data_IF_389971341476
#
_entry.id   IF_389971341476
#
_cell.length_a   1.000
_cell.length_b   1.000
_cell.length_c   1.000
_cell.angle_alpha   90.00
_cell.angle_beta   90.00
_cell.angle_gamma   90.00
#
_symmetry.space_group_name_H-M   'P 1'
#
loop_
_entity.id
_entity.type
_entity.pdbx_description
1 polymer ?
#
# COMPACT_ATOMS: atom_id res chain seq x y z
N UNK A 1 42.63 -67.94 -4.00
CA UNK A 1 43.55 -66.80 -4.62
C UNK A 1 42.77 -66.10 -5.72
N UNK A 2 43.78 -64.63 -5.57
CA UNK A 2 43.13 -63.23 -6.23
C UNK A 2 41.51 -62.85 -6.23
N UNK A 3 41.40 -61.57 -5.80
CA UNK A 3 41.62 -60.47 -5.33
C UNK A 3 41.22 -59.19 -6.72
N UNK A 4 40.70 -58.78 -6.07
CA UNK A 4 40.14 -57.15 -6.88
C UNK A 4 38.77 -56.64 -7.92
N UNK A 5 38.65 -56.04 -7.97
CA UNK A 5 36.98 -55.18 -7.07
C UNK A 5 36.30 -54.35 -8.41
N UNK A 6 35.06 -53.77 -8.37
CA UNK A 6 34.83 -52.44 -8.52
C UNK A 6 33.88 -51.37 -7.54
N UNK A 7 35.01 -50.46 -6.87
CA UNK A 7 34.45 -49.01 -7.44
C UNK A 7 33.68 -48.25 -7.13
N UNK A 8 34.11 -47.29 -5.95
CA UNK A 8 32.88 -46.40 -5.72
C UNK A 8 31.88 -45.88 -6.51
N UNK A 9 30.68 -45.22 -6.71
CA UNK A 9 29.91 -44.13 -7.44
C UNK A 9 29.67 -43.34 -5.78
N UNK A 10 29.65 -42.10 -6.18
CA UNK A 10 29.16 -40.79 -5.67
C UNK A 10 27.73 -41.32 -5.05
N UNK A 11 28.02 -41.01 -3.62
CA UNK A 11 26.67 -39.74 -2.88
C UNK A 11 26.25 -39.02 -2.97
N UNK A 12 25.46 -37.92 -4.47
CA UNK A 12 25.10 -36.94 -4.56
C UNK A 12 24.22 -36.27 -3.25
N UNK A 13 23.87 -35.83 -2.50
CA UNK A 13 22.80 -35.29 -1.38
C UNK A 13 21.87 -34.63 -2.50
N UNK A 14 20.73 -34.89 -2.57
CA UNK A 14 19.71 -34.25 -3.00
C UNK A 14 19.07 -33.30 -1.48
N UNK A 15 19.25 -32.04 -2.43
CA UNK A 15 18.88 -30.62 -1.85
C UNK A 15 16.97 -30.78 -1.90
N UNK A 16 16.72 -31.39 -1.02
CA UNK A 16 15.36 -30.80 -0.89
C UNK A 16 15.05 -29.26 -1.10
N UNK A 17 14.56 -28.55 -2.13
CA UNK A 17 13.81 -27.24 -2.30
C UNK A 17 12.71 -27.54 -2.30
N UNK A 18 11.98 -27.09 -1.09
CA UNK A 18 10.64 -26.52 -0.27
C UNK A 18 10.29 -25.03 -1.14
N UNK A 19 9.24 -25.65 -2.30
CA UNK A 19 8.73 -24.72 -3.15
C UNK A 19 7.46 -24.37 -2.10
N UNK A 20 8.08 -23.12 -1.54
CA UNK A 20 6.59 -22.24 -0.95
C UNK A 20 5.82 -22.07 -2.77
N UNK A 21 4.48 -22.64 -2.13
CA UNK A 21 3.01 -21.78 -3.08
C UNK A 21 3.08 -20.82 -2.80
N UNK A 22 3.34 -20.18 -3.94
CA UNK A 22 2.76 -18.67 -4.35
C UNK A 22 1.81 -18.59 -4.80
N UNK A 23 1.05 -17.99 -3.43
CA UNK A 23 -0.32 -17.43 -4.02
C UNK A 23 -1.12 -16.57 -5.34
N UNK A 24 -1.76 -16.94 -5.50
CA UNK A 24 -2.01 -16.08 -7.39
C UNK A 24 -1.72 -15.01 -7.18
N UNK A 25 -1.27 -14.29 -7.87
CA UNK A 25 -1.44 -13.18 -7.84
C UNK A 25 -2.45 -12.21 -8.56
N UNK A 26 -3.26 -11.71 -7.81
CA UNK A 26 -4.41 -11.12 -8.97
C UNK A 26 -4.08 -10.24 -10.14
N UNK A 27 -4.81 -10.46 -11.06
CA UNK A 27 -4.31 -9.79 -12.33
C UNK A 27 -4.59 -8.36 -13.11
N UNK A 28 -3.60 -7.28 -12.87
CA UNK A 28 -4.64 -6.24 -13.24
C UNK A 28 -5.55 -6.06 -14.82
N UNK A 29 -6.95 -5.59 -14.58
CA UNK A 29 -7.37 -5.32 -15.23
C UNK A 29 -6.85 -4.25 -17.02
N UNK A 30 -7.91 -4.53 -17.91
CA UNK A 30 -7.27 -3.69 -18.59
C UNK A 30 -7.29 -1.99 -18.33
N UNK A 31 -8.18 -1.68 -17.60
CA UNK A 31 -8.07 -0.19 -17.47
C UNK A 31 -6.85 0.30 -16.65
N UNK A 32 -6.86 -1.39 -15.70
CA UNK A 32 -5.44 -0.71 -14.50
C UNK A 32 -4.70 -0.51 -15.44
N UNK A 33 -4.37 -1.46 -16.29
CA UNK A 33 -2.96 -0.98 -17.47
C UNK A 33 -3.30 -0.32 -17.94
N UNK A 34 -4.37 0.57 -18.48
CA UNK A 34 -4.19 1.96 -19.35
C UNK A 34 -3.88 3.41 -18.20
N UNK A 35 -3.92 3.03 -17.01
CA UNK A 35 -3.60 3.79 -16.23
C UNK A 35 -2.28 3.59 -15.32
N UNK A 36 -1.52 2.45 -15.75
CA UNK A 36 -0.72 2.38 -15.30
C UNK A 36 -0.39 1.73 -13.56
N UNK A 37 -1.57 1.49 -13.20
CA UNK A 37 -1.81 0.96 -11.66
C UNK A 37 -1.73 -0.30 -11.61
N UNK A 38 -1.19 -0.62 -10.55
CA UNK A 38 -1.36 -2.31 -9.85
C UNK A 38 -3.14 -2.60 -9.85
N UNK A 39 -2.89 -4.46 -9.53
CA UNK A 39 -4.22 -4.54 -9.10
C UNK A 39 -4.74 -4.41 -7.71
N UNK A 40 -3.96 -4.00 -6.83
CA UNK A 40 -4.10 -3.59 -5.54
C UNK A 40 -4.55 -2.17 -5.55
N UNK A 41 -4.03 -1.18 -6.43
CA UNK A 41 -4.52 0.39 -6.39
C UNK A 41 -6.04 -0.09 -6.96
N UNK A 42 -6.37 -0.77 -8.44
CA UNK A 42 -7.54 -0.64 -8.99
C UNK A 42 -8.13 -1.02 -8.13
N UNK A 43 -8.28 -2.30 -6.96
CA UNK A 43 -9.11 -2.76 -6.34
C UNK A 43 -9.40 -1.68 -4.66
N UNK A 44 -8.40 -1.04 -4.83
CA UNK A 44 -8.76 0.61 -3.54
C UNK A 44 -9.74 1.45 -4.16
N UNK A 45 -8.88 1.56 -5.75
CA UNK A 45 -10.34 2.69 -6.21
C UNK A 45 -11.39 1.78 -6.14
N UNK A 46 -11.81 0.91 -7.10
CA UNK A 46 -12.93 0.14 -6.81
C UNK A 46 -13.73 -0.07 -5.61
N UNK A 47 -12.86 0.12 -4.51
CA UNK A 47 -14.09 -0.24 -3.42
C UNK A 47 -14.04 1.36 -2.70
N UNK A 48 -13.72 2.03 -2.89
CA UNK A 48 -14.05 3.46 -2.85
C UNK A 48 -14.77 3.90 -3.77
N UNK A 49 -15.19 3.72 -4.47
CA UNK A 49 -16.06 4.17 -5.98
C UNK A 49 -17.48 3.53 -5.18
N UNK A 50 -17.22 2.40 -5.40
CA UNK A 50 -18.06 1.23 -5.01
C UNK A 50 -18.87 1.91 -3.07
N UNK A 51 -18.70 2.66 -2.92
CA UNK A 51 -19.12 2.89 -1.13
C UNK A 51 -20.57 4.71 -1.56
N UNK A 52 -19.99 5.02 -3.19
CA UNK A 52 -20.75 6.09 -3.14
C UNK A 52 -21.79 5.25 -4.38
N UNK A 53 -21.08 4.56 -5.68
CA UNK A 53 -22.25 4.20 -6.84
C UNK A 53 -23.30 4.19 -6.85
N UNK A 54 -23.91 4.69 -7.74
CA UNK A 54 -25.16 4.91 -7.97
C UNK A 54 -25.78 3.03 -9.04
N UNK A 55 -25.65 1.98 -8.88
CA UNK A 55 -26.16 1.04 -9.40
C UNK A 55 -27.60 0.74 -10.32
N UNK A 56 -28.41 1.70 -9.47
CA UNK A 56 -29.80 1.28 -9.60
C UNK A 56 -30.24 2.39 -11.50
N UNK A 57 -29.26 3.23 -11.59
CA UNK A 57 -29.40 4.67 -12.97
C UNK A 57 -29.54 3.77 -14.35
N UNK A 58 -30.93 4.01 -14.62
CA UNK A 58 -31.59 3.13 -15.65
C UNK A 58 -30.37 3.81 -17.39
N UNK A 59 -30.43 4.98 -16.97
CA UNK A 59 -29.42 5.42 -18.08
C UNK A 59 -27.77 4.77 -18.35
N UNK A 60 -27.54 4.18 -17.19
CA UNK A 60 -26.15 3.43 -16.94
C UNK A 60 -26.41 2.06 -16.96
N UNK A 61 -27.38 1.77 -17.34
CA UNK A 61 -27.62 -0.10 -17.01
C UNK A 61 -26.44 -0.86 -17.65
N UNK A 62 -25.52 -0.40 -18.53
CA UNK A 62 -24.52 -1.20 -19.35
C UNK A 62 -23.14 -1.09 -18.48
N UNK A 63 -23.29 -0.15 -17.11
CA UNK A 63 -22.28 0.82 -16.34
C UNK A 63 -22.25 -0.60 -15.39
N UNK A 64 -21.26 -1.57 -15.32
CA UNK A 64 -21.12 -2.91 -13.83
C UNK A 64 -21.31 -1.89 -12.30
N UNK A 65 -20.15 -1.68 -12.41
CA UNK A 65 -19.98 -0.73 -11.24
C UNK A 65 -20.69 0.53 -11.06
N UNK A 66 -21.81 0.67 -11.70
CA UNK A 66 -22.12 1.74 -11.27
C UNK A 66 -21.56 2.99 -11.85
N UNK A 67 -22.35 3.97 -11.12
CA UNK A 67 -22.03 5.47 -11.79
C UNK A 67 -22.12 6.07 -10.26
N UNK A 68 -20.81 7.22 -10.57
CA UNK A 68 -21.00 8.38 -9.38
C UNK A 68 -21.81 9.27 -9.89
N UNK A 69 -22.45 10.10 -8.60
CA UNK A 69 -22.98 11.76 -8.72
C UNK A 69 -21.25 12.59 -9.21
N UNK A 70 -21.56 13.55 -9.47
CA UNK A 70 -20.57 14.38 -10.16
C UNK A 70 -20.13 15.05 -8.63
N UNK A 71 -21.26 15.70 -7.82
CA UNK A 71 -21.05 15.91 -6.45
C UNK A 71 -20.32 14.80 -5.52
N UNK A 72 -20.26 13.96 -5.54
CA UNK A 72 -19.97 12.58 -4.56
C UNK A 72 -18.22 12.47 -5.08
N UNK A 73 -17.76 13.07 -6.59
CA UNK A 73 -16.68 12.78 -6.55
C UNK A 73 -15.51 13.23 -5.42
N UNK A 74 -15.60 14.32 -5.04
CA UNK A 74 -14.98 14.56 -3.64
C UNK A 74 -14.70 13.66 -2.40
N UNK A 75 -16.07 13.28 -2.06
CA UNK A 75 -16.06 12.07 -1.16
C UNK A 75 -15.73 10.90 -1.27
N UNK A 76 -15.66 10.12 -2.67
CA UNK A 76 -14.95 9.22 -3.48
C UNK A 76 -13.09 9.29 -2.73
N UNK A 77 -12.89 10.90 -4.00
CA UNK A 77 -11.48 10.60 -3.50
C UNK A 77 -10.63 11.03 -1.83
N UNK A 78 -11.83 11.60 -0.66
CA UNK A 78 -11.10 11.30 0.52
C UNK A 78 -11.21 9.57 0.86
N UNK A 79 -12.35 9.27 0.84
CA UNK A 79 -12.16 7.12 0.56
C UNK A 79 -10.91 6.96 0.37
N UNK A 80 -10.68 7.50 -0.56
CA UNK A 80 -9.16 6.81 -1.28
C UNK A 80 -8.04 7.57 -0.34
N UNK A 81 -8.30 8.31 0.28
CA UNK A 81 -6.77 8.85 0.83
C UNK A 81 -6.32 9.88 0.36
N UNK A 82 -6.97 10.55 -1.12
CA UNK A 82 -6.32 11.34 -1.58
C UNK A 82 -7.08 12.51 -2.14
N UNK A 83 -7.46 12.95 -0.97
CA UNK A 83 -8.29 14.46 -1.03
C UNK A 83 -7.55 15.16 -2.29
N UNK A 84 -8.95 16.41 -2.67
CA UNK A 84 -8.33 17.77 -3.28
C UNK A 84 -7.71 18.31 -2.50
N UNK A 85 -6.54 18.98 -2.96
CA UNK A 85 -5.63 20.25 -2.11
C UNK A 85 -6.34 21.13 -1.89
N UNK A 86 -6.82 21.61 -3.24
CA UNK A 86 -7.56 22.82 -2.97
C UNK A 86 -8.87 23.18 -3.75
N UNK A 87 -10.00 24.31 -4.10
CA UNK A 87 -11.30 24.21 -4.34
C UNK A 87 -11.17 24.01 -6.19
N UNK A 88 -10.05 24.69 -6.29
CA UNK A 88 -9.60 24.96 -7.58
C UNK A 88 -8.83 23.58 -8.56
N UNK A 89 -8.17 22.73 -7.57
CA UNK A 89 -8.17 21.29 -8.40
C UNK A 89 -9.35 20.43 -8.03
N UNK A 90 -9.82 20.62 -7.16
CA UNK A 90 -11.37 19.93 -7.29
C UNK A 90 -12.44 20.12 -8.64
N UNK A 91 -12.60 21.66 -9.03
CA UNK A 91 -12.90 22.16 -10.11
C UNK A 91 -12.46 21.54 -11.37
N UNK A 92 -10.98 21.04 -11.33
CA UNK A 92 -10.30 20.81 -12.56
C UNK A 92 -10.66 19.52 -13.05
N UNK A 93 -11.05 18.58 -11.38
CA UNK A 93 -10.99 17.20 -11.47
C UNK A 93 -12.45 16.76 -11.99
N UNK A 94 -13.30 17.59 -11.78
CA UNK A 94 -14.54 17.90 -12.11
C UNK A 94 -15.11 17.73 -13.68
N UNK A 95 -14.39 18.71 -13.62
CA UNK A 95 -14.09 19.13 -15.61
C UNK A 95 -13.67 17.90 -16.34
N UNK A 96 -12.61 17.50 -15.83
CA UNK A 96 -11.94 16.09 -16.29
C UNK A 96 -12.81 14.72 -16.31
N UNK A 97 -13.69 14.01 -15.32
CA UNK A 97 -14.57 13.06 -14.94
C UNK A 97 -15.80 13.72 -15.55
N UNK A 98 -16.71 15.15 -15.74
CA UNK A 98 -17.81 14.56 -16.09
C UNK A 98 -18.16 16.19 -17.31
N UNK A 99 -16.97 16.09 -18.26
CA UNK A 99 -16.76 16.89 -19.23
C UNK A 99 -18.07 17.28 -19.98
N UNK A 100 -19.05 16.26 -20.36
CA UNK A 100 -20.37 16.58 -20.43
C UNK A 100 -21.55 17.48 -19.68
N UNK A 101 -20.76 17.51 -18.19
CA UNK A 101 -21.87 18.04 -17.15
C UNK A 101 -23.13 17.35 -16.88
N UNK A 102 -22.90 16.13 -17.38
CA UNK A 102 -24.46 14.60 -17.31
C UNK A 102 -24.56 14.50 -15.66
N UNK A 103 -24.15 14.94 -14.85
CA UNK A 103 -23.72 15.11 -13.68
C UNK A 103 -23.86 13.51 -12.97
N UNK A 104 -22.79 12.89 -13.65
CA UNK A 104 -23.05 11.58 -13.15
C UNK A 104 -21.28 10.87 -14.16
N UNK A 105 -20.85 10.11 -13.38
CA UNK A 105 -19.10 9.73 -14.03
C UNK A 105 -19.13 8.32 -14.47
N UNK A 106 -18.64 7.84 -14.92
CA UNK A 106 -18.21 6.55 -15.13
C UNK A 106 -17.16 6.32 -14.26
N UNK A 107 -17.11 4.72 -14.21
CA UNK A 107 -16.09 4.22 -13.64
C UNK A 107 -14.66 4.16 -14.16
N UNK A 108 -14.78 4.24 -15.71
CA UNK A 108 -13.64 4.56 -16.47
C UNK A 108 -12.95 5.89 -16.54
N UNK A 109 -14.14 6.75 -16.35
CA UNK A 109 -13.33 8.69 -15.77
C UNK A 109 -13.00 8.52 -14.68
N UNK A 110 -13.83 8.13 -13.24
CA UNK A 110 -12.91 7.79 -12.19
C UNK A 110 -11.80 7.46 -12.26
N UNK A 111 -11.75 5.73 -12.29
CA UNK A 111 -10.67 5.46 -12.65
C UNK A 111 -9.18 6.25 -13.04
N UNK A 112 -8.86 6.68 -13.85
CA UNK A 112 -8.20 7.71 -14.36
C UNK A 112 -7.44 8.78 -13.88
N UNK A 113 -8.68 9.55 -13.47
CA UNK A 113 -7.98 11.05 -12.70
C UNK A 113 -7.68 10.23 -10.66
N UNK A 114 -8.12 8.96 -10.63
CA UNK A 114 -8.04 8.23 -9.29
C UNK A 114 -6.64 7.86 -9.63
N UNK A 115 -6.05 7.16 -10.25
CA UNK A 115 -4.74 6.56 -10.51
C UNK A 115 -3.80 8.14 -10.70
N UNK A 116 -3.90 8.98 -11.47
CA UNK A 116 -3.46 10.19 -11.65
C UNK A 116 -3.04 10.63 -10.01
N UNK A 117 -4.13 10.62 -8.76
CA UNK A 117 -3.85 11.34 -7.52
C UNK A 117 -3.34 10.02 -6.77
N UNK A 118 -3.18 8.83 -7.01
CA UNK A 118 -2.47 7.85 -6.52
C UNK A 118 -0.67 8.36 -6.77
N UNK A 119 -0.62 8.27 -8.33
CA UNK A 119 0.72 8.95 -8.60
C UNK A 119 0.98 9.81 -7.59
N UNK A 120 0.42 11.02 -7.94
CA UNK A 120 1.40 12.44 -7.21
C UNK A 120 1.05 12.05 -6.08
N UNK A 121 0.27 11.11 -5.48
CA UNK A 121 0.48 10.63 -3.56
C UNK A 121 2.10 10.66 -3.35
N UNK A 122 1.70 9.18 -4.38
CA UNK A 122 3.71 8.19 -4.08
C UNK A 122 4.46 8.93 -4.37
N UNK A 123 4.61 9.95 -5.27
CA UNK A 123 5.81 10.30 -6.18
C UNK A 123 6.43 11.69 -5.39
N UNK A 124 5.31 12.52 -4.53
CA UNK A 124 5.77 13.64 -3.77
C UNK A 124 6.39 13.52 -2.20
N UNK A 125 7.98 13.59 -2.62
CA UNK A 125 8.35 13.21 -1.48
C UNK A 125 8.34 14.27 -0.06
N UNK A 126 8.00 15.51 -0.35
CA UNK A 126 7.27 16.19 0.93
C UNK A 126 5.79 15.75 1.32
N UNK A 127 5.04 14.55 1.25
CA UNK A 127 3.95 14.06 1.71
C UNK A 127 4.46 12.78 1.95
N UNK A 128 5.78 12.04 1.47
CA UNK A 128 6.10 11.13 1.98
C UNK A 128 6.50 11.36 3.50
N UNK A 129 7.48 12.64 3.14
CA UNK A 129 8.10 12.79 4.57
C UNK A 129 7.31 13.55 5.74
N UNK A 130 6.16 14.11 5.58
CA UNK A 130 4.86 14.59 6.46
C UNK A 130 4.10 13.00 7.05
N UNK A 131 3.93 12.13 5.65
CA UNK A 131 3.60 10.40 6.74
C UNK A 131 4.82 9.86 7.43
N UNK A 132 5.85 9.82 7.40
CA UNK A 132 7.03 9.33 7.79
C UNK A 132 6.82 10.17 9.07
N UNK A 133 6.62 11.38 9.15
CA UNK A 133 6.75 12.11 10.66
C UNK A 133 5.49 12.08 11.87
N UNK A 134 4.53 12.13 11.11
CA UNK A 134 3.28 11.34 11.59
C UNK A 134 3.45 10.19 12.02
N UNK A 135 3.67 9.38 11.16
CA UNK A 135 3.79 7.94 11.90
C UNK A 135 4.92 7.99 13.27
N UNK A 136 6.04 8.34 12.73
CA UNK A 136 7.15 8.71 13.72
C UNK A 136 6.56 9.21 14.74
N UNK A 137 5.66 10.60 14.82
CA UNK A 137 5.35 11.07 15.80
C UNK A 137 3.85 10.38 16.72
N UNK A 138 3.58 9.65 15.85
CA UNK A 138 2.62 8.71 16.35
C UNK A 138 3.11 6.94 17.16
N UNK A 139 4.45 6.96 16.88
CA UNK A 139 5.52 5.72 17.82
C UNK A 139 5.57 6.49 18.97
N UNK A 140 6.09 7.61 19.13
CA UNK A 140 6.98 8.15 19.97
C UNK A 140 6.16 9.27 21.15
N UNK A 141 5.01 9.20 20.85
CA UNK A 141 3.58 9.91 21.11
C UNK A 141 4.26 11.80 21.14
N UNK A 142 4.80 11.91 20.49
CA UNK A 142 5.72 13.32 20.85
C UNK A 142 6.52 13.74 21.62
N UNK A 143 7.12 13.01 22.04
CA UNK A 143 8.16 12.31 23.23
C UNK A 143 9.25 12.25 22.23
N UNK A 144 10.12 12.96 22.30
CA UNK A 144 11.99 12.48 22.30
C UNK A 144 12.56 12.03 20.28
N UNK A 145 13.12 12.11 20.09
CA UNK A 145 13.60 11.96 18.74
C UNK A 145 14.03 10.26 18.52
N UNK A 146 13.78 9.56 18.77
CA UNK A 146 13.77 8.01 19.11
C UNK A 146 12.81 7.17 18.91
N UNK A 147 12.42 5.69 18.59
CA UNK A 147 11.56 5.12 18.82
C UNK A 147 12.83 3.88 19.58
N UNK A 148 12.24 3.79 20.97
CA UNK A 148 12.78 3.37 22.51
C UNK A 148 11.71 1.28 21.72
N UNK A 149 12.69 1.05 22.77
CA UNK A 149 12.01 -0.71 23.23
C UNK A 149 10.51 -0.35 24.30
N UNK A 150 10.34 0.87 24.77
CA UNK A 150 9.16 1.28 25.82
C UNK A 150 8.18 1.37 25.01
N UNK A 151 8.22 2.67 23.99
CA UNK A 151 7.27 2.70 22.51
C UNK A 151 7.02 1.66 21.71
N UNK A 152 8.17 0.55 21.08
CA UNK A 152 7.34 -0.68 21.00
C UNK A 152 6.29 -1.61 21.79
N UNK A 153 7.24 -1.65 22.93
CA UNK A 153 6.14 -2.47 23.98
C UNK A 153 4.36 -1.94 24.06
N UNK A 154 4.84 -0.68 23.82
CA UNK A 154 3.15 0.30 24.07
C UNK A 154 2.42 0.05 23.04
N UNK A 155 2.81 0.64 21.30
CA UNK A 155 2.31 -0.28 20.39
C UNK A 155 2.06 -1.72 20.29
N UNK A 156 2.42 -2.36 21.13
CA UNK A 156 2.18 -3.98 20.50
C UNK A 156 1.20 -4.84 21.49
N UNK A 157 1.08 -3.80 22.67
CA UNK A 157 0.04 -3.59 23.67
C UNK A 157 -1.56 -2.87 22.75
N UNK A 158 -1.40 -1.97 22.14
CA UNK A 158 -1.88 -1.27 21.92
C UNK A 158 -3.07 -1.95 20.71
N UNK A 159 -2.29 -2.62 19.86
CA UNK A 159 -2.76 -3.89 19.08
C UNK A 159 -2.95 -5.17 19.45
N UNK A 160 -2.85 -5.39 20.64
CA UNK A 160 -3.52 -6.56 21.63
C UNK A 160 -2.44 -7.75 20.95
N UNK A 161 -1.16 -7.56 20.37
CA UNK A 161 -0.08 -8.27 20.09
C UNK A 161 0.85 -9.03 21.04
N UNK A 162 0.48 -10.58 21.15
CA UNK A 162 1.42 -10.60 22.62
C UNK A 162 2.82 -11.07 21.90
N UNK A 163 3.84 -9.81 21.70
CA UNK A 163 5.27 -10.24 21.62
C UNK A 163 6.05 -10.11 22.78
N UNK A 164 7.11 -10.91 22.55
CA UNK A 164 7.96 -10.90 23.43
C UNK A 164 9.01 -9.78 23.57
N UNK A 165 9.21 -9.38 24.61
CA UNK A 165 10.59 -8.47 24.96
C UNK A 165 12.00 -8.89 23.76
N UNK A 166 11.90 -9.90 23.76
CA UNK A 166 13.17 -10.10 23.19
C UNK A 166 12.75 -10.24 21.53
N UNK A 167 12.24 -10.10 20.62
CA UNK A 167 11.48 -10.02 19.63
C UNK A 167 11.65 -8.80 19.52
N UNK A 168 10.70 -7.52 20.77
CA UNK A 168 10.96 -6.21 20.17
C UNK A 168 12.39 -5.88 20.43
N UNK A 169 13.42 -6.16 20.91
CA UNK A 169 14.30 -6.09 20.73
C UNK A 169 15.43 -6.35 19.42
N UNK A 170 15.02 -7.58 19.19
CA UNK A 170 15.33 -7.77 17.54
C UNK A 170 14.99 -7.16 16.77
N UNK A 171 13.54 -6.36 16.41
CA UNK A 171 13.15 -5.56 15.76
C UNK A 171 13.73 -4.13 15.76
N UNK A 172 14.09 -3.33 16.67
CA UNK A 172 15.14 -2.45 16.96
C UNK A 172 16.19 -2.79 15.96
N UNK A 173 17.09 -3.95 16.42
CA UNK A 173 18.44 -4.06 16.01
C UNK A 173 18.37 -4.18 14.54
N UNK A 174 17.00 -4.99 14.22
CA UNK A 174 17.41 -5.03 12.69
C UNK A 174 16.99 -3.67 11.75
N UNK A 175 15.73 -2.44 12.68
CA UNK A 175 15.52 -1.19 12.42
C UNK A 175 16.79 -0.19 12.32
N UNK A 176 17.91 -0.81 12.93
CA UNK A 176 18.98 0.43 13.09
C UNK A 176 19.92 0.10 11.92
N UNK A 177 20.73 1.31 11.77
CA UNK A 177 21.52 0.63 10.40
C UNK A 177 23.30 0.74 11.18
N UNK A 178 23.46 1.45 12.43
CA UNK A 178 24.24 0.65 13.60
C UNK A 178 23.86 -0.32 14.68
N UNK A 179 23.08 -1.02 14.89
CA UNK A 179 22.46 -1.83 15.56
C UNK A 179 22.34 -1.65 17.31
N UNK A 180 22.06 -0.58 16.96
CA UNK A 180 21.67 0.93 18.19
C UNK A 180 20.48 0.10 19.09
N UNK A 181 20.48 0.80 20.33
CA UNK A 181 19.59 0.39 21.05
C UNK A 181 17.92 0.98 20.96
N UNK A 182 17.70 1.91 20.23
CA UNK A 182 16.52 3.10 19.55
C UNK A 182 17.11 3.35 18.34
N UNK A 183 15.55 3.56 17.80
CA UNK A 183 15.54 3.30 16.50
C UNK A 183 15.21 5.44 15.76
N UNK A 184 16.21 6.03 15.07
CA UNK A 184 16.19 6.79 14.63
C UNK A 184 15.06 7.29 13.62
N UNK A 185 14.30 8.94 13.27
CA UNK A 185 13.80 9.03 12.31
C UNK A 185 14.50 8.42 10.38
N UNK A 186 15.30 8.75 10.73
CA UNK A 186 15.87 8.38 9.25
C UNK A 186 15.88 6.62 9.33
N UNK A 187 16.51 5.89 10.50
CA UNK A 187 16.41 4.19 10.35
C UNK A 187 14.62 3.79 9.89
N UNK A 188 13.77 4.87 10.73
CA UNK A 188 12.06 4.20 10.72
C UNK A 188 12.22 4.53 9.31
N UNK A 189 12.26 5.37 8.26
CA UNK A 189 11.84 5.67 7.09
C UNK A 189 12.24 4.82 6.28
N UNK A 190 13.65 4.32 6.76
CA UNK A 190 13.76 3.04 5.83
C UNK A 190 13.24 1.78 6.08
N UNK A 191 12.63 1.39 7.47
CA UNK A 191 11.86 0.35 7.69
C UNK A 191 10.45 0.48 6.69
N UNK A 192 10.14 1.17 7.12
CA UNK A 192 8.39 1.90 5.93
C UNK A 192 8.94 1.85 4.99
N UNK A 193 10.02 2.01 3.93
CA UNK A 193 9.74 1.82 2.92
C UNK A 193 10.04 0.48 2.24
N UNK A 194 11.08 -0.43 3.44
CA UNK A 194 11.48 -1.69 3.13
C UNK A 194 10.22 -2.45 3.03
N UNK A 195 9.29 -2.12 3.89
CA UNK A 195 7.67 -2.51 4.33
C UNK A 195 7.02 -2.17 3.17
N UNK A 196 7.17 -1.42 2.42
CA UNK A 196 6.59 -1.28 1.03
C UNK A 196 5.22 -0.20 1.38
N UNK A 197 5.47 0.48 2.33
CA UNK A 197 4.83 2.00 2.22
C UNK A 197 4.62 2.85 1.36
N UNK A 198 5.99 3.16 0.75
CA UNK A 198 5.73 3.85 -0.50
C UNK A 198 6.53 3.68 -1.46
N UNK A 199 6.04 1.89 -1.54
CA UNK A 199 6.90 1.58 -2.79
C UNK A 199 6.46 0.83 -4.04
#
# INVERSE_FOLDING_TARGET
MVIKPPKRGKAAAGKAATAAATAPKKRASKLAKENDITADQENEILEAFALFAVTDNPDYSDEKEGVLRTEDVRRCLIALNTPPTSSAELAEILEAVDPEESGFVTYAYFIAVAALKLHAKHNDPEQQNEEVDAAFTLFTRGEGDFITLAHLRRVARELREDVPDKMLRDMIKEATSGGGPVVGREDFEGVMRRAGVFG
#
